data_IF_607147589847
#
_entry.id   IF_607147589847
#
_cell.length_a   1.000
_cell.length_b   1.000
_cell.length_c   1.000
_cell.angle_alpha   90.00
_cell.angle_beta   90.00
_cell.angle_gamma   90.00
#
_symmetry.space_group_name_H-M   'P 1'
#
loop_
_entity.id
_entity.type
_entity.pdbx_description
1 polymer ?
#
# COMPACT_ATOMS: atom_id res chain seq x y z
N UNK A 1 3.66 -9.23 9.41
CA UNK A 1 2.27 -9.76 8.42
C UNK A 1 1.17 -10.00 9.55
N UNK A 2 0.32 -9.46 9.65
CA UNK A 2 -1.23 -10.01 11.06
C UNK A 2 -2.01 -10.99 10.52
N UNK A 3 -1.88 -12.21 10.72
CA UNK A 3 -2.76 -13.76 10.63
C UNK A 3 -4.09 -13.25 11.10
N UNK A 4 -4.80 -12.73 10.56
CA UNK A 4 -6.15 -12.52 11.76
C UNK A 4 -6.84 -13.46 11.75
N UNK A 5 -6.78 -14.96 11.40
CA UNK A 5 -7.17 -16.44 11.44
C UNK A 5 -6.61 -16.86 12.89
N UNK A 6 -5.32 -16.68 13.33
CA UNK A 6 -4.70 -16.60 14.75
C UNK A 6 -4.41 -15.30 15.77
N UNK A 7 -4.70 -14.10 15.23
CA UNK A 7 -4.30 -13.23 15.99
C UNK A 7 -2.98 -13.06 16.00
N UNK A 8 -2.23 -13.45 15.56
CA UNK A 8 -0.32 -13.40 15.20
C UNK A 8 0.06 -12.57 14.49
N UNK A 9 1.14 -11.95 14.77
CA UNK A 9 2.11 -11.17 13.78
C UNK A 9 3.19 -11.89 13.77
N UNK A 10 3.52 -11.96 12.34
CA UNK A 10 5.25 -12.66 11.45
C UNK A 10 6.01 -11.28 11.26
N UNK A 11 7.09 -11.82 11.26
CA UNK A 11 8.06 -10.69 11.33
C UNK A 11 9.25 -11.16 10.86
N UNK A 12 9.69 -10.60 9.07
CA UNK A 12 10.49 -11.38 9.13
C UNK A 12 11.94 -10.28 8.45
N UNK A 13 13.12 -10.78 9.11
CA UNK A 13 14.20 -9.69 9.22
C UNK A 13 14.95 -9.72 7.95
N UNK A 14 15.44 -8.78 7.77
CA UNK A 14 16.76 -8.70 6.77
C UNK A 14 17.50 -9.73 6.57
N UNK A 15 18.19 -10.25 7.44
CA UNK A 15 18.93 -11.51 7.39
C UNK A 15 18.15 -12.85 6.12
N UNK A 16 16.48 -13.16 6.68
CA UNK A 16 16.27 -13.63 5.68
C UNK A 16 15.76 -13.50 4.23
N UNK A 17 15.36 -12.22 4.01
CA UNK A 17 15.15 -11.63 2.85
C UNK A 17 16.63 -11.43 2.10
N UNK A 18 17.99 -11.35 2.57
CA UNK A 18 18.62 -11.38 1.79
C UNK A 18 19.13 -12.90 1.08
N UNK A 19 18.40 -13.46 1.54
CA UNK A 19 18.88 -15.24 1.05
C UNK A 19 18.19 -15.67 0.52
N UNK A 20 16.65 -15.32 -0.04
CA UNK A 20 15.68 -15.42 -0.93
C UNK A 20 16.00 -15.89 -2.36
N UNK A 21 15.53 -16.65 -3.00
CA UNK A 21 15.42 -16.83 -4.07
C UNK A 21 14.11 -16.42 -5.15
N UNK A 22 14.26 -16.37 -6.29
CA UNK A 22 13.13 -15.90 -7.06
C UNK A 22 11.88 -16.31 -6.31
N UNK A 23 11.78 -18.01 -6.53
CA UNK A 23 10.76 -18.56 -5.53
C UNK A 23 10.17 -18.20 -4.43
N UNK A 24 11.29 -17.88 -3.48
CA UNK A 24 11.03 -17.90 -1.81
C UNK A 24 10.95 -16.35 -2.09
N UNK A 25 10.91 -15.54 -2.89
CA UNK A 25 10.78 -13.85 -3.11
C UNK A 25 9.20 -14.06 -3.17
N UNK A 26 8.85 -14.76 -4.17
CA UNK A 26 7.40 -14.76 -4.44
C UNK A 26 6.50 -15.48 -3.22
N UNK A 27 6.59 -16.72 -2.62
CA UNK A 27 6.29 -16.94 -1.62
C UNK A 27 6.39 -15.93 -0.44
N UNK A 28 7.69 -15.03 -0.47
CA UNK A 28 7.20 -14.09 0.61
C UNK A 28 6.56 -12.94 0.42
N UNK A 29 6.04 -12.77 -0.92
CA UNK A 29 5.02 -11.95 -1.52
C UNK A 29 3.63 -12.66 -0.87
N UNK A 30 3.51 -13.76 -1.37
CA UNK A 30 2.65 -14.16 -1.17
C UNK A 30 1.99 -14.40 0.64
N UNK A 31 3.06 -14.75 0.83
CA UNK A 31 2.87 -14.49 2.89
C UNK A 31 2.35 -13.21 3.05
N UNK A 32 3.63 -12.33 2.57
CA UNK A 32 2.83 -10.66 3.00
C UNK A 32 1.92 -10.00 2.83
N UNK A 33 0.72 -10.87 1.77
CA UNK A 33 -0.37 -10.65 1.46
C UNK A 33 -1.46 -11.93 1.80
N UNK A 34 -1.36 -12.28 3.24
CA UNK A 34 -2.00 -13.60 3.71
C UNK A 34 -2.72 -12.85 4.46
N UNK A 35 -3.91 -13.53 5.03
CA UNK A 35 -4.67 -13.39 6.21
C UNK A 35 -4.06 -14.67 7.35
N UNK A 36 -3.27 -15.46 6.74
CA UNK A 36 -2.49 -16.35 7.44
C UNK A 36 -3.26 -17.98 6.81
N UNK A 37 -3.76 -18.34 6.15
CA UNK A 37 -4.68 -18.87 5.37
C UNK A 37 -5.06 -18.80 3.79
N UNK A 38 -5.60 -17.85 3.43
CA UNK A 38 -5.52 -17.76 1.91
C UNK A 38 -4.95 -16.29 1.63
N UNK A 39 -4.85 -16.30 0.35
CA UNK A 39 -3.49 -15.09 -0.18
C UNK A 39 -5.30 -14.09 -0.28
N UNK A 40 -4.94 -12.74 0.04
CA UNK A 40 -5.97 -11.55 -0.08
C UNK A 40 -5.45 -10.58 -1.08
N UNK A 41 -6.29 -11.22 -1.77
CA UNK A 41 -6.14 -11.06 -3.50
C UNK A 41 -7.05 -9.30 -3.47
N UNK A 42 -7.49 -8.89 -2.71
CA UNK A 42 -8.29 -7.58 -2.86
C UNK A 42 -7.54 -6.70 -2.59
N UNK A 43 -6.01 -7.12 -1.94
CA UNK A 43 -5.31 -6.08 -1.42
C UNK A 43 -4.58 -5.73 -2.94
N UNK A 44 -3.95 -7.11 -3.80
CA UNK A 44 -2.92 -6.89 -5.37
C UNK A 44 -3.32 -5.86 -6.19
N UNK A 45 -4.66 -5.58 -6.08
CA UNK A 45 -5.11 -4.43 -7.35
C UNK A 45 -4.83 -2.78 -6.74
N UNK A 46 -5.47 -2.29 -5.61
CA UNK A 46 -4.63 -1.22 -5.22
C UNK A 46 -3.26 -1.23 -4.91
N UNK A 47 -2.81 -2.22 -4.58
CA UNK A 47 -0.93 -2.09 -4.50
C UNK A 47 -0.37 -1.94 -5.89
N UNK A 48 -1.10 -2.59 -6.97
CA UNK A 48 -0.64 -2.94 -8.24
C UNK A 48 -1.22 -1.00 -8.95
N UNK A 49 -2.03 -0.57 -8.80
CA UNK A 49 -2.54 0.87 -8.96
C UNK A 49 -1.70 1.69 -8.81
N UNK A 50 -1.28 1.75 -7.10
CA UNK A 50 -0.51 2.39 -6.88
C UNK A 50 1.12 2.35 -7.17
N UNK A 51 1.58 1.26 -7.49
CA UNK A 51 2.58 1.44 -7.77
C UNK A 51 2.88 1.72 -9.17
N UNK A 52 1.96 1.33 -10.36
CA UNK A 52 1.68 1.36 -11.79
C UNK A 52 2.39 3.88 -11.92
N UNK A 53 1.05 4.21 -10.93
CA UNK A 53 0.97 5.58 -10.95
C UNK A 53 2.26 6.38 -10.42
N UNK A 54 3.36 5.59 -8.93
CA UNK A 54 4.22 5.40 -8.65
C UNK A 54 5.48 5.81 -10.44
N UNK A 55 5.60 4.58 -10.58
CA UNK A 55 6.52 4.77 -11.85
C UNK A 55 6.58 5.66 -12.99
N UNK A 56 4.90 5.98 -13.12
CA UNK A 56 4.43 6.49 -14.32
C UNK A 56 5.09 8.49 -13.73
N UNK A 57 5.23 8.68 -12.54
CA UNK A 57 5.80 10.03 -12.05
C UNK A 57 7.56 9.41 -12.00
N UNK A 58 7.99 8.78 -11.48
CA UNK A 58 9.34 8.63 -11.40
C UNK A 58 10.09 8.42 -12.92
N UNK A 59 9.31 7.82 -13.77
CA UNK A 59 9.74 7.76 -15.32
C UNK A 59 9.65 9.57 -16.29
N UNK A 60 8.92 10.29 -15.14
CA UNK A 60 8.87 11.68 -15.50
C UNK A 60 10.17 12.22 -15.05
N UNK A 61 10.63 11.82 -13.75
CA UNK A 61 11.56 12.59 -13.14
C UNK A 61 12.44 12.33 -13.73
N UNK A 62 13.33 13.74 -14.06
CA UNK A 62 14.93 13.59 -14.52
C UNK A 62 15.50 13.84 -13.85
N UNK A 63 17.07 13.38 -13.59
CA UNK A 63 18.23 13.49 -13.23
C UNK A 63 18.17 13.07 -11.29
N UNK A 64 17.02 13.09 -10.86
CA UNK A 64 16.62 12.04 -9.33
C UNK A 64 17.66 10.45 -9.63
N UNK A 65 18.20 10.24 -8.17
CA UNK A 65 18.43 8.73 -8.54
C UNK A 65 18.37 8.53 -6.77
N UNK A 66 17.90 7.50 -6.76
CA UNK A 66 17.19 6.69 -5.31
C UNK A 66 17.65 5.92 -4.75
N UNK A 67 19.09 6.09 -4.70
CA UNK A 67 19.75 4.92 -3.75
C UNK A 67 19.24 4.70 -2.34
N UNK A 68 19.65 3.45 -2.16
CA UNK A 68 19.19 2.95 -0.80
C UNK A 68 17.77 3.47 -0.13
N UNK A 69 16.62 3.98 -1.50
CA UNK A 69 15.69 4.13 -0.58
C UNK A 69 14.52 2.53 -0.75
N UNK A 70 13.58 2.92 -0.23
CA UNK A 70 12.98 1.61 0.09
C UNK A 70 10.90 2.20 -0.24
N UNK A 71 10.44 1.03 -0.58
CA UNK A 71 9.14 1.14 -0.56
C UNK A 71 8.61 0.55 0.69
N UNK A 72 7.59 1.51 1.04
CA UNK A 72 6.88 0.64 2.49
C UNK A 72 5.47 0.66 1.56
N UNK A 73 4.96 -0.78 2.18
CA UNK A 73 3.28 -1.32 1.53
C UNK A 73 2.72 -1.07 3.15
N UNK A 74 1.71 -0.69 3.41
CA UNK A 74 1.09 -0.81 4.27
C UNK A 74 -0.52 -1.54 3.84
N UNK A 75 -1.06 -1.98 4.88
CA UNK A 75 -2.88 -2.62 3.97
C UNK A 75 -3.59 -2.73 5.73
N UNK A 76 -4.72 -2.47 5.98
CA UNK A 76 -5.23 -3.04 6.95
C UNK A 76 -5.51 -4.52 7.41
N UNK A 77 -5.01 -5.20 8.01
CA UNK A 77 -5.13 -6.69 8.71
C UNK A 77 -6.42 -7.25 8.81
N UNK A 78 -7.48 -6.44 9.13
CA UNK A 78 -8.87 -6.81 9.51
C UNK A 78 -9.27 -7.16 8.28
N UNK A 79 -10.45 -8.37 8.20
CA UNK A 79 -11.06 -8.85 7.35
C UNK A 79 -11.99 -7.92 7.12
N UNK A 80 -12.45 -7.57 5.62
CA UNK A 80 -13.60 -6.82 5.16
C UNK A 80 -14.68 -6.61 5.99
N UNK A 81 -15.45 -5.51 6.42
CA UNK A 81 -16.85 -5.84 6.81
C UNK A 81 -17.58 -7.11 6.41
N UNK A 82 -18.31 -7.79 7.02
CA UNK A 82 -19.48 -8.74 6.57
C UNK A 82 -20.37 -7.35 5.71
N UNK A 83 -21.28 -7.97 4.91
CA UNK A 83 -22.03 -7.13 4.29
C UNK A 83 -23.04 -7.34 5.83
N UNK A 84 -23.62 -6.15 5.46
CA UNK A 84 -24.86 -5.68 6.25
C UNK A 84 -25.87 -6.64 5.79
N UNK A 85 -26.49 -7.27 6.33
CA UNK A 85 -27.22 -8.56 5.91
C UNK A 85 -28.81 -7.17 6.63
N UNK A 86 -29.29 -6.88 5.65
CA UNK A 86 -30.57 -5.25 5.39
C UNK A 86 -31.49 -6.42 5.87
N UNK A 87 -31.56 -6.61 7.46
CA UNK A 87 -32.64 -7.04 8.15
C UNK A 87 -34.08 -6.58 7.38
N UNK A 88 -34.89 -7.42 7.04
CA UNK A 88 -36.21 -7.10 5.86
C UNK A 88 -36.97 -6.17 7.21
N UNK A 89 -37.36 -4.89 6.47
CA UNK A 89 -37.79 -3.98 7.54
C UNK A 89 -39.00 -4.46 8.00
N UNK A 90 -39.33 -4.87 9.16
CA UNK A 90 -40.59 -5.21 9.94
C UNK A 90 -41.03 -4.04 10.71
N UNK A 91 -41.89 -3.22 9.81
CA UNK A 91 -42.50 -1.87 10.48
C UNK A 91 -42.66 -2.03 11.58
N UNK A 92 -42.75 -0.69 12.69
CA UNK A 92 -43.13 -0.32 13.84
C UNK A 92 -42.49 0.99 14.32
N UNK A 93 -42.54 2.24 14.67
CA UNK A 93 -42.69 2.95 15.51
C UNK A 93 -41.84 3.71 15.75
N UNK A 94 -41.92 5.14 15.53
CA UNK A 94 -40.83 6.53 15.38
C UNK A 94 -40.34 6.77 16.89
N UNK A 95 -39.45 6.48 17.39
CA UNK A 95 -38.97 8.00 18.59
C UNK A 95 -37.90 8.21 18.58
N UNK A 96 -38.39 10.01 18.39
CA UNK A 96 -37.68 10.88 18.01
C UNK A 96 -36.62 11.26 19.46
N UNK A 97 -35.11 11.03 19.55
CA UNK A 97 -34.21 11.88 20.49
C UNK A 97 -33.57 12.37 19.76
N UNK A 98 -33.64 13.98 19.30
CA UNK A 98 -33.07 14.99 19.34
C UNK A 98 -32.13 15.11 20.90
N UNK A 99 -30.79 15.52 20.85
CA UNK A 99 -29.85 16.29 21.47
C UNK A 99 -28.78 16.38 20.64
N UNK A 100 -28.30 17.49 19.78
CA UNK A 100 -27.59 18.23 20.40
C UNK A 100 -26.40 19.03 20.36
N UNK A 101 -26.00 19.68 19.28
CA UNK A 101 -24.42 20.12 19.25
C UNK A 101 -23.40 20.21 19.89
N UNK A 102 -22.12 19.59 19.46
CA UNK A 102 -20.79 20.93 20.19
C UNK A 102 -19.89 21.01 19.20
N UNK A 103 -19.76 21.67 17.95
CA UNK A 103 -18.99 22.24 17.02
C UNK A 103 -17.72 22.81 18.06
N UNK A 104 -16.26 22.56 18.27
CA UNK A 104 -15.15 22.31 18.74
C UNK A 104 -14.14 22.55 16.99
N UNK A 105 -13.96 23.95 16.80
CA UNK A 105 -12.82 24.14 15.64
C UNK A 105 -11.84 24.06 16.83
N UNK A 106 -10.46 23.80 16.11
CA UNK A 106 -9.43 24.21 16.32
C UNK A 106 -8.28 23.73 14.90
N UNK A 107 -7.46 23.84 14.50
CA UNK A 107 -5.92 24.08 14.10
C UNK A 107 -5.96 23.17 12.75
N UNK A 108 -6.04 23.87 11.75
CA UNK A 108 -5.13 23.23 10.13
C UNK A 108 -3.93 23.84 10.32
N UNK A 109 -3.07 22.89 10.54
CA UNK A 109 -1.78 22.26 10.32
C UNK A 109 -1.08 21.58 8.99
N UNK A 110 -0.78 21.59 7.71
CA UNK A 110 -0.22 20.50 7.15
C UNK A 110 -0.66 19.58 6.49
N UNK A 111 -1.05 20.45 5.16
CA UNK A 111 -1.16 19.25 3.77
C UNK A 111 -1.26 18.13 3.39
N UNK A 112 -2.15 17.78 2.99
CA UNK A 112 -2.40 16.64 1.82
C UNK A 112 -2.28 14.64 2.72
N UNK A 113 -3.62 14.71 3.30
CA UNK A 113 -4.01 13.36 3.40
C UNK A 113 -5.08 13.85 3.02
N UNK A 114 -5.74 13.67 1.69
CA UNK A 114 -7.38 13.71 1.22
C UNK A 114 -7.57 12.59 1.36
N UNK A 115 -8.55 12.52 2.78
CA UNK A 115 -9.29 11.77 3.23
C UNK A 115 -10.38 10.98 2.04
N UNK A 116 -10.24 10.33 1.22
CA UNK A 116 -11.36 9.53 0.46
C UNK A 116 -12.36 9.34 0.95
N UNK A 117 -13.39 9.98 1.76
CA UNK A 117 -14.66 9.88 1.99
C UNK A 117 -15.47 8.75 0.88
N UNK A 118 -15.23 7.39 1.28
CA UNK A 118 -15.55 6.50 0.45
C UNK A 118 -17.07 5.58 1.22
N UNK A 119 -18.11 6.02 1.81
CA UNK A 119 -19.64 5.97 2.33
C UNK A 119 -19.69 5.34 0.59
N UNK A 120 -19.71 3.91 1.03
CA UNK A 120 -20.81 3.08 -0.19
C UNK A 120 -20.06 1.59 -0.50
N UNK A 121 -18.58 1.20 -0.41
CA UNK A 121 -18.39 0.15 -0.24
C UNK A 121 -16.87 0.25 0.13
N UNK A 122 -16.48 -0.83 1.22
CA UNK A 122 -15.08 -0.37 1.74
C UNK A 122 -14.19 -1.08 0.47
N UNK A 123 -13.56 -0.98 0.25
CA UNK A 123 -12.15 -1.13 -0.60
C UNK A 123 -11.00 -1.29 0.30
N UNK A 124 -10.43 -2.01 0.34
CA UNK A 124 -9.53 -2.45 0.91
C UNK A 124 -8.40 -1.05 1.36
N UNK A 125 -8.25 -0.52 2.53
CA UNK A 125 -7.47 0.59 2.64
C UNK A 125 -5.76 -0.20 2.92
N UNK A 126 -5.02 0.40 1.80
CA UNK A 126 -3.58 0.18 0.92
C UNK A 126 -2.75 1.42 0.81
N UNK A 127 -1.61 1.63 1.45
CA UNK A 127 -0.69 2.83 1.41
C UNK A 127 0.73 2.02 0.84
N UNK A 128 0.95 2.41 0.02
CA UNK A 128 2.73 2.56 -0.93
C UNK A 128 3.55 3.57 -1.02
N UNK A 129 4.07 3.99 -0.55
CA UNK A 129 5.27 5.10 -0.28
C UNK A 129 6.83 4.75 -0.04
N UNK A 130 7.44 5.73 -1.12
CA UNK A 130 8.95 5.86 -0.66
C UNK A 130 9.30 6.20 0.81
N UNK A 131 10.23 5.41 1.12
CA UNK A 131 11.40 5.83 2.21
C UNK A 131 12.65 5.92 1.87
N UNK A 132 13.15 6.31 3.23
CA UNK A 132 14.93 6.59 3.38
C UNK A 132 15.86 7.16 2.10
N UNK A 133 15.50 8.96 1.84
CA UNK A 133 16.17 9.18 0.84
C UNK A 133 17.28 9.89 1.14
N UNK A 134 17.77 9.30 2.22
CA UNK A 134 19.17 10.16 2.86
C UNK A 134 20.49 9.83 1.91
N UNK A 135 20.55 8.56 1.08
CA UNK A 135 21.50 8.81 -0.37
C UNK A 135 20.76 8.93 -1.83
N UNK A 136 19.88 10.24 -2.00
CA UNK A 136 18.74 10.50 -2.93
C UNK A 136 19.66 11.51 -3.42
N UNK A 137 19.94 11.75 -4.46
CA UNK A 137 20.69 12.70 -5.30
C UNK A 137 19.85 13.50 -6.43
N UNK A 138 19.97 14.58 -6.97
CA UNK A 138 19.29 15.11 -7.85
C UNK A 138 20.48 16.21 -8.54
N UNK A 139 19.99 17.15 -9.85
CA UNK A 139 20.89 17.93 -10.26
C UNK A 139 20.58 19.31 -9.67
N UNK A 140 20.24 19.39 -8.72
CA UNK A 140 19.97 20.57 -8.26
C UNK A 140 20.53 20.64 -6.32
N UNK A 141 21.19 18.96 -6.01
CA UNK A 141 21.35 18.62 -4.65
C UNK A 141 22.27 18.75 -4.39
N UNK A 142 23.21 19.77 -4.09
CA UNK A 142 24.77 19.37 -3.22
C UNK A 142 25.63 18.54 -3.60
N UNK A 143 26.64 19.85 -3.53
CA UNK A 143 28.33 19.36 -3.60
C UNK A 143 28.75 18.03 -4.50
N UNK A 144 27.70 16.61 -5.18
CA UNK A 144 28.42 15.66 -5.44
C UNK A 144 28.78 16.20 -7.28
N UNK A 145 29.56 16.16 -7.81
CA UNK A 145 30.47 16.63 -9.29
C UNK A 145 29.78 15.60 -10.24
N UNK A 146 28.59 14.64 -9.74
CA UNK A 146 27.76 13.42 -10.58
C UNK A 146 26.76 14.06 -10.61
N UNK A 147 26.39 15.04 -12.47
CA UNK A 147 25.25 14.96 -12.89
C UNK A 147 24.70 13.90 -13.23
N UNK A 148 23.69 13.26 -13.00
CA UNK A 148 22.92 12.22 -13.67
C UNK A 148 21.83 12.86 -14.71
N UNK A 149 22.29 12.17 -15.51
CA UNK A 149 20.66 12.37 -16.90
C UNK A 149 19.72 11.15 -17.32
N UNK A 150 18.64 11.69 -17.34
CA UNK A 150 17.55 10.96 -17.28
C UNK A 150 16.80 10.20 -16.18
N UNK A 151 16.20 9.62 -16.28
CA UNK A 151 15.75 8.91 -15.47
C UNK A 151 16.35 8.20 -14.67
N UNK A 152 15.94 6.90 -13.22
CA UNK A 152 16.55 6.41 -12.88
C UNK A 152 16.18 4.59 -13.22
N UNK A 153 17.16 4.91 -13.71
CA UNK A 153 16.61 2.69 -14.58
C UNK A 153 16.79 1.66 -13.84
N UNK A 154 17.26 2.07 -12.45
CA UNK A 154 17.57 1.27 -11.74
C UNK A 154 16.74 0.88 -11.17
N UNK A 155 15.84 1.87 -10.26
CA UNK A 155 14.76 2.34 -9.70
C UNK A 155 13.11 1.57 -9.96
N UNK A 156 13.51 2.58 -11.68
CA UNK A 156 11.94 1.84 -12.46
C UNK A 156 11.76 0.10 -12.77
N UNK A 157 13.11 -0.49 -12.79
CA UNK A 157 13.46 -1.76 -13.18
C UNK A 157 13.01 -2.35 -12.36
N UNK A 158 13.22 -1.67 -10.68
CA UNK A 158 13.11 -2.52 -9.49
C UNK A 158 11.75 -2.54 -9.41
N UNK A 159 10.97 -1.38 -9.88
CA UNK A 159 9.70 -1.07 -9.89
C UNK A 159 8.66 -2.54 -10.48
N UNK A 160 9.35 -2.27 -12.11
CA UNK A 160 8.69 -3.09 -13.47
C UNK A 160 8.54 -4.30 -12.70
N UNK A 161 9.66 -5.48 -11.92
CA UNK A 161 9.92 -6.31 -11.30
C UNK A 161 9.03 -6.54 -10.85
N UNK A 162 8.60 -5.88 -9.88
CA UNK A 162 7.94 -5.95 -8.53
C UNK A 162 6.50 -6.10 -8.84
N UNK A 163 6.25 -4.84 -10.27
CA UNK A 163 4.63 -4.70 -10.49
C UNK A 163 4.23 -6.31 -11.66
N UNK A 164 5.43 -6.48 -12.49
CA UNK A 164 5.58 -7.84 -12.95
C UNK A 164 4.98 -8.93 -12.09
N UNK A 165 5.84 -9.58 -10.71
CA UNK A 165 5.45 -10.66 -10.22
C UNK A 165 4.32 -10.73 -9.49
N UNK A 166 3.85 -9.09 -9.14
CA UNK A 166 2.09 -9.30 -8.15
C UNK A 166 1.34 -9.44 -9.28
N UNK A 167 1.72 -9.16 -10.71
CA UNK A 167 0.79 -9.31 -11.47
C UNK A 167 0.59 -10.57 -11.96
N UNK A 168 1.43 -11.50 -11.93
CA UNK A 168 1.20 -12.74 -11.95
C UNK A 168 0.68 -13.38 -10.98
N UNK A 169 0.75 -12.92 -9.70
CA UNK A 169 0.49 -13.64 -8.26
C UNK A 169 -1.43 -13.13 -8.35
N UNK A 170 -1.97 -11.59 -8.71
CA UNK A 170 -3.14 -11.67 -9.23
C UNK A 170 -4.07 -12.91 -10.36
N UNK A 171 -3.22 -12.84 -11.34
CA UNK A 171 -3.83 -13.55 -12.38
C UNK A 171 -3.82 -15.29 -11.50
N UNK A 172 -2.90 -15.72 -11.61
CA UNK A 172 -2.73 -17.52 -11.35
C UNK A 172 -3.51 -17.97 -9.93
N UNK A 173 -4.74 -17.41 -9.87
CA UNK A 173 -5.39 -18.15 -8.81
C UNK A 173 -6.89 -18.02 -8.60
N UNK A 174 -7.24 -17.89 -10.16
CA UNK A 174 -8.90 -17.88 -10.70
C UNK A 174 -8.66 -19.46 -11.34
N UNK A 175 -7.99 -20.24 -10.94
CA UNK A 175 -7.72 -21.54 -11.64
C UNK A 175 -8.18 -22.42 -9.99
#
# INVERSE_FOLDING_TARGET
VYHSATGQLIFMNKYHGRKLSLAGFKEALCQFFSDGRVLRRELLTPVLQRLKEMRAVLEACESYRFFSSSLLVIYDGAPPPAPSRSRPSRGGEEEDEEDDDEDEDDDEEGAYGGRRDHSGSASPTVDVRMIDFAHTTCRDYGEDGIVHEGGDSGYIFGLQNLISILSQLEEHSND
#
